data_IF_621960220096
#
_entry.id   IF_621960220096
#
_cell.length_a   1.000
_cell.length_b   1.000
_cell.length_c   1.000
_cell.angle_alpha   90.00
_cell.angle_beta   90.00
_cell.angle_gamma   90.00
#
_symmetry.space_group_name_H-M   'P 1'
#
loop_
_entity.id
_entity.type
_entity.pdbx_description
1 polymer ?
#
# COMPACT_ATOMS: atom_id res chain seq x y z
N UNK A 1 15.08 46.75 -30.32
CA UNK A 1 14.31 45.86 -30.69
C UNK A 1 14.22 44.37 -29.98
N UNK A 2 14.30 44.53 -28.27
CA UNK A 2 14.35 43.26 -27.61
C UNK A 2 13.11 43.04 -26.92
N UNK A 3 11.94 42.04 -27.07
CA UNK A 3 10.75 42.17 -26.78
C UNK A 3 11.06 41.42 -25.42
N UNK A 4 10.47 42.63 -23.77
CA UNK A 4 10.30 42.01 -23.04
C UNK A 4 9.01 42.16 -22.54
N UNK A 5 8.14 41.11 -22.28
CA UNK A 5 6.80 40.96 -22.04
C UNK A 5 6.48 39.49 -21.37
N UNK A 6 7.02 39.33 -19.62
CA UNK A 6 5.58 39.45 -18.88
C UNK A 6 4.68 38.29 -18.64
N UNK A 7 5.48 37.23 -17.62
CA UNK A 7 4.51 36.22 -17.06
C UNK A 7 3.66 37.00 -16.32
N UNK A 8 2.13 36.49 -16.40
CA UNK A 8 1.32 37.17 -15.18
C UNK A 8 -0.15 36.15 -16.34
N UNK A 9 -0.09 34.95 -15.55
CA UNK A 9 -2.06 34.43 -15.34
C UNK A 9 -1.88 33.26 -16.24
N UNK A 10 -2.18 31.89 -16.09
CA UNK A 10 -3.20 31.46 -15.63
C UNK A 10 -3.34 30.71 -14.67
N UNK A 11 -3.71 31.34 -13.80
CA UNK A 11 -3.81 30.25 -12.31
C UNK A 11 -5.65 29.94 -11.74
N UNK A 12 -6.21 30.89 -12.90
CA UNK A 12 -7.68 31.06 -12.32
C UNK A 12 -8.32 30.63 -13.07
N UNK A 13 -7.91 29.51 -14.13
CA UNK A 13 -8.89 29.19 -15.27
C UNK A 13 -8.53 27.14 -15.08
N UNK A 14 -8.32 26.72 -13.80
CA UNK A 14 -8.34 25.97 -14.39
C UNK A 14 -8.55 25.11 -12.18
N UNK A 15 -9.49 25.89 -11.77
CA UNK A 15 -10.53 25.54 -10.58
C UNK A 15 -11.92 25.45 -10.71
N UNK A 16 -12.18 25.59 -11.60
CA UNK A 16 -13.82 24.95 -12.55
C UNK A 16 -13.85 24.14 -13.51
N UNK A 17 -13.65 22.78 -13.27
CA UNK A 17 -13.70 21.57 -14.09
C UNK A 17 -13.36 20.21 -13.54
N UNK A 18 -13.60 20.35 -12.18
CA UNK A 18 -13.29 18.88 -11.35
C UNK A 18 -14.10 18.84 -10.42
N UNK A 19 -15.07 19.44 -10.41
CA UNK A 19 -16.30 18.65 -9.22
C UNK A 19 -17.55 17.98 -10.42
N UNK A 20 -17.70 17.03 -11.40
CA UNK A 20 -17.93 16.55 -12.44
C UNK A 20 -17.44 14.87 -12.32
N UNK A 21 -17.74 13.65 -12.41
CA UNK A 21 -17.33 12.79 -12.79
C UNK A 21 -16.34 11.73 -11.62
N UNK A 22 -16.70 11.22 -10.53
CA UNK A 22 -16.99 10.09 -10.47
C UNK A 22 -17.70 9.62 -9.56
N UNK A 23 -19.31 9.69 -9.72
CA UNK A 23 -20.46 8.75 -9.33
C UNK A 23 -20.30 7.35 -10.01
N UNK A 24 -19.64 5.99 -9.07
CA UNK A 24 -19.45 4.90 -9.54
C UNK A 24 -19.64 3.80 -8.45
N UNK A 25 -20.70 3.56 -7.61
CA UNK A 25 -21.12 2.56 -7.07
C UNK A 25 -20.88 1.39 -7.03
N UNK A 26 -19.43 0.58 -6.13
CA UNK A 26 -19.02 -0.62 -7.05
C UNK A 26 -20.04 -1.59 -6.02
N UNK A 27 -20.89 -2.54 -6.68
CA UNK A 27 -22.23 -3.68 -6.24
C UNK A 27 -21.22 -4.32 -5.85
N UNK A 28 -21.32 -5.03 -4.76
CA UNK A 28 -20.54 -6.01 -3.66
C UNK A 28 -21.71 -7.08 -4.44
N UNK A 29 -21.09 -8.63 -4.51
CA UNK A 29 -22.30 -9.38 -4.56
C UNK A 29 -22.44 -10.49 -3.41
N UNK A 30 -23.92 -10.38 -3.23
CA UNK A 30 -24.39 -11.63 -1.88
C UNK A 30 -24.03 -12.84 -1.74
N UNK A 31 -23.57 -13.36 -0.63
CA UNK A 31 -23.78 -14.81 -0.57
C UNK A 31 -23.92 -14.80 0.90
N UNK A 32 -24.92 -15.35 2.01
CA UNK A 32 -25.19 -16.27 2.14
C UNK A 32 -24.03 -17.76 3.31
N UNK A 33 -24.53 -17.32 4.10
CA UNK A 33 -25.55 -18.06 5.40
C UNK A 33 -25.49 -17.27 6.66
N UNK A 34 -26.30 -16.80 7.35
CA UNK A 34 -26.65 -16.73 8.77
C UNK A 34 -27.43 -18.39 9.26
N UNK A 35 -26.80 -18.43 10.16
CA UNK A 35 -27.30 -19.70 10.81
C UNK A 35 -28.34 -18.81 12.00
N UNK A 36 -29.50 -19.57 11.34
CA UNK A 36 -30.94 -19.74 11.95
C UNK A 36 -30.80 -19.86 13.75
N UNK A 37 -31.54 -18.56 14.77
CA UNK A 37 -32.16 -18.82 15.69
C UNK A 37 -32.98 -19.58 16.38
N UNK A 38 -33.18 -20.67 16.96
CA UNK A 38 -34.14 -20.90 17.32
C UNK A 38 -35.27 -20.41 18.32
N UNK A 39 -36.70 -20.40 17.55
CA UNK A 39 -37.86 -19.83 18.29
C UNK A 39 -37.70 -20.38 19.50
N UNK A 40 -37.86 -19.37 20.69
CA UNK A 40 -38.84 -19.95 21.86
C UNK A 40 -40.03 -19.36 22.15
N UNK A 41 -40.55 -19.92 22.11
CA UNK A 41 -41.87 -19.82 22.08
C UNK A 41 -42.70 -18.67 23.57
N UNK A 42 -43.36 -17.92 22.93
CA UNK A 42 -44.45 -17.11 23.81
C UNK A 42 -44.97 -18.13 25.05
N UNK A 43 -45.08 -17.83 26.29
CA UNK A 43 -45.82 -17.73 27.23
C UNK A 43 -45.91 -16.53 27.72
N UNK A 44 -47.58 -16.26 28.08
CA UNK A 44 -48.57 -14.81 27.91
C UNK A 44 -47.90 -14.36 29.25
N UNK A 45 -48.58 -13.08 28.99
CA UNK A 45 -48.81 -12.19 29.89
C UNK A 45 -49.50 -12.11 30.70
N UNK A 46 -49.16 -11.82 32.25
CA UNK A 46 -50.21 -11.95 33.22
C UNK A 46 -49.53 -10.47 34.16
N UNK A 47 -50.73 -9.69 33.86
CA UNK A 47 -51.22 -8.43 34.95
C UNK A 47 -50.08 -8.64 36.49
N UNK A 48 -49.43 -7.26 36.38
CA UNK A 48 -49.08 -7.57 37.61
C UNK A 48 -47.97 -6.37 37.66
N UNK A 49 -48.74 -5.07 38.07
CA UNK A 49 -47.98 -3.93 38.48
C UNK A 49 -47.08 -3.94 39.60
N UNK A 50 -45.67 -3.75 39.14
CA UNK A 50 -44.66 -3.32 39.81
C UNK A 50 -43.54 -2.63 38.83
N UNK A 51 -44.04 -1.26 38.88
CA UNK A 51 -42.48 -0.38 38.29
C UNK A 51 -41.94 -0.51 39.39
N UNK A 52 -41.00 -1.72 39.51
CA UNK A 52 -39.90 -1.79 40.02
C UNK A 52 -38.80 -0.46 38.61
N UNK A 53 -38.35 0.70 39.35
CA UNK A 53 -37.04 1.44 38.72
C UNK A 53 -36.39 0.58 38.95
N UNK A 54 -35.72 -0.65 37.99
CA UNK A 54 -34.30 -1.04 38.00
C UNK A 54 -33.28 0.33 37.78
N UNK A 55 -33.10 1.18 38.48
CA UNK A 55 -32.28 2.18 37.90
C UNK A 55 -31.06 1.33 37.61
N UNK A 56 -31.24 1.57 36.49
CA UNK A 56 -29.50 1.43 35.60
C UNK A 56 -28.70 1.98 36.20
N UNK A 57 -28.16 1.84 37.30
CA UNK A 57 -26.98 1.98 38.14
C UNK A 57 -25.63 1.88 36.18
N UNK A 58 -25.85 2.85 35.59
CA UNK A 58 -24.80 2.64 34.97
C UNK A 58 -23.69 3.53 35.93
N UNK A 59 -22.91 2.72 36.18
CA UNK A 59 -21.71 2.96 36.87
C UNK A 59 -20.98 2.95 36.20
N UNK A 60 -20.97 4.54 35.71
CA UNK A 60 -19.92 5.33 35.18
C UNK A 60 -18.49 5.20 35.19
N UNK A 61 -18.23 3.48 35.39
CA UNK A 61 -16.70 3.00 35.82
C UNK A 61 -15.38 3.85 34.78
N UNK A 62 -15.27 5.10 35.52
CA UNK A 62 -14.28 5.74 34.71
C UNK A 62 -13.14 5.04 33.90
N UNK A 63 -13.59 5.08 32.64
CA UNK A 63 -11.99 4.73 31.92
C UNK A 63 -11.23 5.05 31.75
N UNK A 64 -9.69 4.44 32.04
CA UNK A 64 -8.15 4.45 32.51
C UNK A 64 -8.24 5.42 31.21
N UNK A 65 -7.51 6.76 31.43
CA UNK A 65 -7.30 8.10 30.53
C UNK A 65 -6.03 7.60 30.10
N UNK A 66 -4.86 7.99 29.32
CA UNK A 66 -3.70 8.42 29.22
C UNK A 66 -2.74 9.55 28.82
N UNK A 67 -1.96 9.36 29.02
CA UNK A 67 -1.17 11.03 28.58
C UNK A 67 -0.06 10.06 27.58
N UNK A 68 0.38 10.97 26.80
CA UNK A 68 2.04 10.85 26.07
C UNK A 68 3.40 11.25 27.04
N UNK A 69 3.67 9.86 26.44
CA UNK A 69 5.05 10.18 27.54
C UNK A 69 6.57 10.77 27.28
N UNK A 70 6.30 11.28 25.76
CA UNK A 70 7.42 12.06 25.15
C UNK A 70 6.38 13.79 25.35
N UNK A 71 7.83 14.60 25.45
CA UNK A 71 7.45 15.92 25.04
C UNK A 71 6.79 17.02 24.33
N UNK A 72 6.30 15.89 22.92
CA UNK A 72 5.69 16.24 21.56
C UNK A 72 4.75 15.79 22.09
N UNK A 73 3.25 16.69 21.89
CA UNK A 73 2.08 17.03 22.81
C UNK A 73 1.06 16.63 21.05
N UNK A 74 1.45 16.88 19.99
CA UNK A 74 0.80 16.76 19.15
C UNK A 74 0.45 15.31 18.66
N UNK A 75 -0.46 15.14 17.65
CA UNK A 75 -0.54 13.53 16.73
C UNK A 75 0.12 13.56 15.23
N UNK A 76 1.29 13.92 15.25
CA UNK A 76 2.14 13.79 13.89
C UNK A 76 2.55 12.46 13.79
N UNK A 77 2.96 12.55 12.37
CA UNK A 77 3.31 11.29 11.78
C UNK A 77 4.41 10.42 12.29
N UNK A 78 5.17 11.25 13.38
CA UNK A 78 6.44 10.34 14.23
C UNK A 78 5.58 10.56 15.33
N UNK A 79 5.09 10.31 15.79
CA UNK A 79 4.42 10.26 17.39
C UNK A 79 3.27 9.59 17.23
N UNK A 80 3.05 8.74 16.23
CA UNK A 80 2.14 7.13 16.14
C UNK A 80 2.25 6.78 17.38
N UNK A 81 1.21 6.10 18.21
CA UNK A 81 1.20 5.04 19.19
C UNK A 81 0.29 3.70 19.26
N UNK A 82 0.83 2.86 19.74
CA UNK A 82 -0.51 1.91 20.15
C UNK A 82 -0.51 1.42 21.30
N UNK A 83 -1.67 0.97 21.97
CA UNK A 83 -2.02 0.59 23.52
C UNK A 83 -1.49 -1.12 23.69
N UNK A 84 -0.86 -0.72 24.96
CA UNK A 84 -0.46 -1.63 25.07
C UNK A 84 -0.86 -2.37 26.72
N UNK A 85 -1.32 -3.32 27.22
CA UNK A 85 -1.20 -4.07 28.07
C UNK A 85 -0.30 -4.00 29.19
N UNK A 86 0.25 -4.23 29.71
CA UNK A 86 1.67 -4.23 30.85
C UNK A 86 1.40 -5.55 31.66
N UNK A 87 2.38 -6.12 32.27
CA UNK A 87 1.87 -7.05 33.25
C UNK A 87 1.24 -6.99 34.62
N UNK A 88 1.69 -5.48 34.90
CA UNK A 88 1.08 -4.85 35.95
C UNK A 88 -0.31 -4.15 35.79
N UNK A 89 -1.21 -5.18 34.88
CA UNK A 89 -2.12 -4.71 34.58
C UNK A 89 -2.49 -2.99 34.01
N UNK A 90 -1.74 -2.62 33.52
CA UNK A 90 -1.61 -0.91 33.31
C UNK A 90 -1.57 -0.66 31.84
N UNK A 91 -2.75 0.12 30.96
CA UNK A 91 -2.72 0.47 30.29
C UNK A 91 -1.48 1.70 29.80
N UNK A 92 -0.46 1.17 28.68
CA UNK A 92 0.05 2.21 28.24
C UNK A 92 0.14 2.77 27.05
N UNK A 93 0.97 3.76 26.55
CA UNK A 93 1.38 4.05 25.14
C UNK A 93 2.64 3.31 25.15
N UNK A 94 3.14 2.56 23.58
CA UNK A 94 3.99 2.44 23.60
C UNK A 94 4.29 2.83 21.83
N UNK A 95 5.43 3.92 21.42
CA UNK A 95 5.59 4.01 20.40
C UNK A 95 6.14 3.61 19.52
N UNK A 96 5.54 3.69 18.57
CA UNK A 96 5.29 2.65 16.93
C UNK A 96 6.71 2.95 16.32
N UNK A 97 6.95 2.33 15.40
CA UNK A 97 8.26 2.93 14.49
C UNK A 97 7.25 3.34 12.85
N UNK A 98 7.78 4.21 12.34
CA UNK A 98 6.88 4.18 11.03
C UNK A 98 7.73 3.03 9.94
N UNK A 99 6.04 2.68 9.34
CA UNK A 99 6.34 1.40 8.13
C UNK A 99 7.48 1.58 7.37
N UNK A 100 8.41 0.47 7.18
CA UNK A 100 9.14 0.37 5.56
C UNK A 100 8.58 0.18 4.45
N UNK A 101 9.14 0.10 3.72
CA UNK A 101 8.28 0.17 2.09
C UNK A 101 9.13 -0.98 1.29
N UNK A 102 8.99 -1.98 0.78
CA UNK A 102 9.49 -2.77 0.11
C UNK A 102 10.15 -2.41 -1.19
N UNK A 103 11.27 -2.14 -1.59
CA UNK A 103 11.75 -1.71 -3.14
C UNK A 103 10.98 -1.85 -4.25
N UNK A 104 10.87 -0.60 -5.00
CA UNK A 104 10.12 -0.45 -6.23
C UNK A 104 10.94 -1.36 -7.18
N UNK A 105 10.48 -1.80 -8.24
CA UNK A 105 11.39 -2.62 -9.34
C UNK A 105 11.80 -1.29 -10.26
N UNK A 106 13.36 -1.38 -10.79
CA UNK A 106 13.96 -0.70 -11.18
C UNK A 106 13.49 -0.51 -12.72
N UNK A 107 12.76 -1.32 -13.27
CA UNK A 107 11.97 -1.41 -14.48
C UNK A 107 11.09 -0.05 -14.91
N UNK A 108 10.74 0.71 -13.84
CA UNK A 108 9.55 1.68 -14.14
C UNK A 108 8.00 1.44 -14.67
N UNK A 109 8.07 0.42 -15.29
CA UNK A 109 6.51 0.05 -15.97
C UNK A 109 6.05 -0.42 -14.78
N UNK A 110 6.33 -1.27 -14.06
CA UNK A 110 5.63 -2.30 -13.48
C UNK A 110 5.66 -1.09 -11.48
N UNK A 111 3.92 -1.20 -11.74
CA UNK A 111 3.67 -0.59 -10.43
C UNK A 111 4.08 -1.48 -8.80
N UNK A 112 4.31 -2.82 -9.23
CA UNK A 112 4.48 -3.54 -7.97
C UNK A 112 5.87 -3.69 -7.24
N UNK A 113 5.99 -4.34 -5.93
CA UNK A 113 7.03 -4.06 -5.65
C UNK A 113 7.62 -5.63 -5.23
N UNK A 114 8.76 -5.22 -5.04
CA UNK A 114 10.06 -6.84 -5.22
C UNK A 114 9.51 -7.22 -4.30
N UNK A 115 9.16 -9.16 -4.34
CA UNK A 115 8.83 -9.78 -3.55
C UNK A 115 10.15 -10.70 -2.96
N UNK A 116 10.48 -11.22 -1.67
CA UNK A 116 11.19 -11.66 -1.48
C UNK A 116 12.29 -10.35 -0.11
N UNK A 117 12.14 -9.27 -0.63
CA UNK A 117 13.10 -8.22 0.34
C UNK A 117 11.97 -7.60 1.29
N UNK A 118 12.52 -8.11 2.47
CA UNK A 118 12.10 -7.78 3.76
C UNK A 118 11.46 -5.90 3.92
N UNK A 119 10.38 -5.26 3.93
CA UNK A 119 9.91 -4.01 4.11
C UNK A 119 10.55 -2.93 5.25
N UNK A 120 11.75 -2.76 5.37
CA UNK A 120 12.06 -1.93 6.83
C UNK A 120 12.82 -1.03 6.33
N UNK A 121 12.83 0.12 7.34
CA UNK A 121 13.40 1.22 7.41
C UNK A 121 14.97 1.52 6.97
N UNK A 122 15.48 1.84 6.02
CA UNK A 122 17.14 1.92 5.36
C UNK A 122 18.35 1.56 6.75
N UNK A 123 18.17 2.56 7.70
CA UNK A 123 18.76 2.14 9.12
C UNK A 123 18.73 0.36 9.27
N UNK A 124 17.74 0.39 9.31
CA UNK A 124 17.52 -1.62 9.74
C UNK A 124 18.10 -2.05 8.83
N UNK A 125 17.65 -1.91 7.56
CA UNK A 125 18.10 -2.56 6.41
C UNK A 125 19.27 -2.70 6.26
N UNK A 126 20.67 -1.40 6.62
CA UNK A 126 21.80 -1.84 6.51
C UNK A 126 22.16 -2.79 7.54
N UNK A 127 21.76 -3.37 8.53
CA UNK A 127 21.85 -4.16 10.03
C UNK A 127 21.49 -6.15 9.11
N UNK A 128 20.52 -5.96 8.19
CA UNK A 128 19.62 -7.08 7.94
C UNK A 128 21.03 -8.20 7.41
N UNK A 129 21.25 -9.55 7.18
CA UNK A 129 22.06 -10.03 6.73
C UNK A 129 21.97 -9.85 5.18
N UNK A 130 23.10 -10.53 4.48
CA UNK A 130 22.95 -10.39 2.57
C UNK A 130 21.39 -10.94 1.94
N UNK A 131 21.29 -12.07 2.78
CA UNK A 131 20.52 -13.16 2.29
C UNK A 131 19.03 -12.27 2.37
N UNK A 132 18.70 -11.51 3.27
CA UNK A 132 17.61 -10.80 3.66
C UNK A 132 16.99 -9.45 2.62
N UNK A 133 18.37 -9.13 2.00
CA UNK A 133 18.39 -8.05 1.32
C UNK A 133 17.75 -8.21 -0.16
N UNK A 134 17.87 -9.40 -0.88
CA UNK A 134 18.06 -9.65 -1.83
C UNK A 134 17.73 -11.11 -2.77
N UNK A 135 16.97 -11.30 -4.11
CA UNK A 135 16.87 -12.57 -4.15
C UNK A 135 18.22 -13.00 -5.06
N UNK A 136 18.02 -14.58 -5.12
CA UNK A 136 19.27 -15.19 -5.72
C UNK A 136 18.71 -15.59 -7.18
N UNK A 137 19.12 -14.25 -8.05
CA UNK A 137 18.82 -14.47 -9.54
C UNK A 137 19.53 -13.22 -10.00
N UNK A 138 19.63 -13.08 -11.32
CA UNK A 138 20.11 -12.15 -12.10
C UNK A 138 19.31 -10.78 -12.01
N UNK A 139 19.97 -9.63 -11.30
CA UNK A 139 19.08 -8.32 -11.18
C UNK A 139 18.50 -8.64 -9.88
N UNK A 140 18.49 -9.57 -9.05
CA UNK A 140 17.51 -9.47 -7.88
C UNK A 140 17.70 -8.47 -6.62
N UNK A 141 16.37 -8.42 -6.11
CA UNK A 141 16.84 -6.98 -5.46
C UNK A 141 16.43 -5.99 -6.14
N UNK A 142 17.30 -5.60 -7.61
CA UNK A 142 16.71 -4.19 -8.56
C UNK A 142 15.10 -4.57 -10.14
N UNK A 143 15.37 -5.52 -10.16
CA UNK A 143 14.14 -5.60 -11.25
C UNK A 143 13.10 -7.28 -11.13
N UNK A 144 12.02 -7.02 -11.37
CA UNK A 144 11.07 -7.88 -11.35
C UNK A 144 11.12 -9.44 -12.35
N UNK A 145 10.73 -10.42 -11.51
CA UNK A 145 11.03 -11.47 -12.28
C UNK A 145 10.74 -11.34 -13.91
N UNK A 146 9.69 -11.21 -14.10
CA UNK A 146 8.67 -10.99 -15.51
C UNK A 146 9.51 -10.04 -16.56
N UNK A 147 10.47 -8.84 -15.95
CA UNK A 147 10.79 -7.77 -16.32
C UNK A 147 12.28 -7.97 -17.30
N UNK A 148 13.09 -9.22 -16.10
CA UNK A 148 14.72 -9.78 -16.63
C UNK A 148 14.10 -10.99 -17.43
N UNK A 149 13.19 -11.37 -17.47
CA UNK A 149 12.84 -12.99 -18.67
C UNK A 149 12.94 -12.16 -20.21
N UNK A 150 11.80 -10.58 -19.95
CA UNK A 150 11.46 -9.97 -21.45
C UNK A 150 12.87 -9.09 -21.67
N UNK A 151 13.76 -8.79 -21.15
CA UNK A 151 14.97 -8.28 -21.28
C UNK A 151 16.13 -9.11 -21.88
N UNK A 152 16.11 -10.50 -21.12
CA UNK A 152 16.52 -11.94 -21.85
C UNK A 152 16.14 -11.96 -23.02
N UNK A 153 14.93 -12.19 -23.19
CA UNK A 153 14.12 -12.59 -24.70
C UNK A 153 14.43 -11.52 -25.66
N UNK A 154 14.65 -10.00 -25.17
CA UNK A 154 14.40 -9.31 -26.31
C UNK A 154 16.27 -8.79 -26.12
N UNK A 155 16.74 -8.91 -25.88
CA UNK A 155 18.41 -8.85 -26.07
C UNK A 155 18.85 -9.95 -26.97
N UNK A 156 18.43 -11.41 -26.69
CA UNK A 156 18.20 -12.07 -27.77
C UNK A 156 17.63 -12.33 -29.21
N UNK A 157 16.87 -11.56 -29.14
CA UNK A 157 15.96 -11.56 -30.33
C UNK A 157 16.86 -10.34 -31.39
N UNK A 158 16.84 -9.15 -30.75
CA UNK A 158 17.88 -7.90 -31.50
C UNK A 158 19.22 -8.94 -31.88
N UNK A 159 19.82 -9.18 -31.32
CA UNK A 159 21.03 -9.97 -31.72
C UNK A 159 20.90 -11.02 -32.99
N UNK A 160 20.24 -11.61 -32.56
CA UNK A 160 19.30 -12.53 -33.83
C UNK A 160 19.30 -11.85 -34.82
N UNK A 161 18.09 -10.97 -34.74
CA UNK A 161 17.94 -9.84 -36.11
C UNK A 161 19.25 -8.94 -36.74
N UNK A 162 19.97 -8.54 -36.07
CA UNK A 162 21.21 -8.34 -36.36
C UNK A 162 22.32 -8.88 -36.95
N UNK A 163 22.37 -10.27 -36.79
CA UNK A 163 23.14 -11.10 -37.53
C UNK A 163 22.62 -11.38 -38.78
N UNK A 164 21.04 -11.55 -39.15
CA UNK A 164 20.25 -11.67 -39.99
C UNK A 164 20.55 -10.57 -41.04
N UNK A 165 20.16 -9.19 -40.55
CA UNK A 165 20.56 -8.05 -41.45
C UNK A 165 21.89 -8.00 -41.68
N UNK A 166 23.25 -8.65 -41.04
CA UNK A 166 24.49 -8.18 -41.80
C UNK A 166 24.82 -9.19 -42.45
N UNK A 167 23.88 -10.93 -43.07
CA UNK A 167 24.41 -11.98 -43.99
C UNK A 167 23.20 -11.18 -44.85
N UNK A 168 21.77 -10.85 -44.67
CA UNK A 168 21.57 -9.92 -45.63
C UNK A 168 22.43 -8.94 -46.92
N UNK A 169 23.17 -7.95 -45.76
CA UNK A 169 23.93 -7.14 -46.39
C UNK A 169 24.74 -7.91 -47.30
N UNK A 170 25.37 -8.47 -46.67
CA UNK A 170 26.50 -9.42 -47.19
C UNK A 170 26.70 -10.05 -48.47
N UNK A 171 25.50 -10.69 -48.64
CA UNK A 171 24.71 -11.11 -49.93
C UNK A 171 24.48 -10.21 -50.64
N UNK A 172 23.42 -8.81 -50.36
CA UNK A 172 23.36 -8.06 -51.31
C UNK A 172 24.56 -7.25 -51.98
N UNK A 173 26.08 -7.50 -51.42
CA UNK A 173 27.51 -6.37 -52.09
C UNK A 173 27.95 -7.91 -52.50
N UNK A 174 27.54 -9.09 -52.77
CA UNK A 174 28.26 -10.06 -53.45
C UNK A 174 27.68 -10.33 -54.64
N UNK A 175 26.27 -10.13 -55.01
CA UNK A 175 25.34 -10.00 -56.00
C UNK A 175 25.50 -8.47 -57.09
N UNK A 176 26.02 -7.61 -56.17
CA UNK A 176 26.19 -6.60 -56.34
C UNK A 176 27.11 -6.66 -57.58
N UNK A 177 28.47 -7.08 -57.07
CA UNK A 177 29.97 -7.40 -57.28
C UNK A 177 30.08 -8.23 -58.33
N UNK A 178 28.77 -8.96 -58.99
CA UNK A 178 28.58 -10.41 -60.05
C UNK A 178 28.16 -9.81 -60.95
#
# INVERSE_FOLDING_TARGET
>A
MFRRERAWLPWLQRRRMLTEKTGGRASLPASASRGEPRVISRLRAGAGSRFLSYRCATSFVMVQRLTYRRRLSYNTASNKTRLSRTPGNRIVYLYTKKVGKAPKSACGICPGRLRGIRAVRPQVLMRLSKTKKHVSRAYGGSMCAKCVRDRIKRAFLIEEQKIVVKVLKAQAQSQKSK
#
